data_IF_744706051936
#
_entry.id   IF_744706051936
#
_cell.length_a   1.000
_cell.length_b   1.000
_cell.length_c   1.000
_cell.angle_alpha   90.00
_cell.angle_beta   90.00
_cell.angle_gamma   90.00
#
_symmetry.space_group_name_H-M   'P 1'
#
loop_
_entity.id
_entity.type
_entity.pdbx_description
1 polymer ?
#
# COMPACT_ATOMS: atom_id res chain seq x y z
N UNK A 1 25.42 -17.69 20.42
CA UNK A 1 25.27 -16.72 20.68
C UNK A 1 24.68 -15.84 19.21
N UNK A 2 24.88 -16.70 18.09
CA UNK A 2 24.30 -16.25 16.57
C UNK A 2 22.96 -16.79 16.43
N UNK A 3 22.56 -17.70 16.98
CA UNK A 3 20.86 -18.20 16.75
C UNK A 3 20.26 -16.96 17.94
N UNK A 4 20.19 -16.39 18.84
CA UNK A 4 19.87 -15.17 19.35
C UNK A 4 19.59 -14.05 18.74
N UNK A 5 20.85 -13.90 17.94
CA UNK A 5 20.96 -12.87 16.85
C UNK A 5 20.20 -12.80 16.08
N UNK A 6 19.92 -13.74 15.09
CA UNK A 6 19.23 -14.17 13.90
C UNK A 6 17.86 -14.21 14.38
N UNK A 7 17.07 -14.66 15.44
CA UNK A 7 15.82 -14.56 15.51
C UNK A 7 15.16 -12.76 16.55
N UNK A 8 16.33 -11.66 16.84
CA UNK A 8 16.00 -10.69 17.74
C UNK A 8 16.73 -9.61 16.76
N UNK A 9 17.22 -10.00 15.99
CA UNK A 9 17.67 -8.59 15.11
C UNK A 9 16.56 -7.88 14.24
N UNK A 10 17.02 -6.70 14.37
CA UNK A 10 16.19 -5.48 13.50
C UNK A 10 17.59 -4.92 12.59
N UNK A 11 16.39 -4.59 11.26
CA UNK A 11 17.16 -4.60 10.53
C UNK A 11 17.01 -2.67 10.46
N UNK A 12 17.83 -2.23 10.40
CA UNK A 12 17.77 -0.79 10.91
C UNK A 12 17.87 -0.54 9.13
N UNK A 13 16.79 0.70 8.69
CA UNK A 13 16.71 1.41 7.89
C UNK A 13 16.22 3.21 7.68
N UNK A 14 16.72 4.13 6.81
CA UNK A 14 16.61 5.10 6.89
C UNK A 14 14.89 5.68 6.83
N UNK A 15 15.01 7.03 6.51
CA UNK A 15 13.43 7.62 6.84
C UNK A 15 12.51 7.40 5.69
N UNK A 16 13.29 6.95 4.49
CA UNK A 16 12.68 6.42 3.77
C UNK A 16 12.50 4.62 3.35
N UNK A 17 13.08 4.22 4.35
CA UNK A 17 13.15 2.71 4.71
C UNK A 17 14.37 1.82 3.70
N UNK A 18 15.05 2.40 3.65
CA UNK A 18 16.46 1.89 2.60
C UNK A 18 17.36 1.13 3.83
N UNK A 19 17.48 -0.13 3.57
CA UNK A 19 18.12 -1.17 4.98
C UNK A 19 19.67 -0.38 5.01
N UNK A 20 19.96 -0.10 6.01
CA UNK A 20 21.97 0.50 6.66
C UNK A 20 22.29 -0.23 7.34
N UNK A 21 21.75 -2.17 7.69
CA UNK A 21 22.14 -2.79 8.41
C UNK A 21 21.08 -3.82 9.20
N UNK A 22 22.24 -4.65 10.34
CA UNK A 22 21.32 -5.48 11.15
C UNK A 22 21.78 -4.94 12.42
N UNK A 23 20.96 -4.66 13.74
CA UNK A 23 20.88 -4.34 14.75
C UNK A 23 20.38 -5.11 16.06
N UNK A 24 20.64 -4.79 17.81
CA UNK A 24 20.15 -5.66 18.84
C UNK A 24 19.40 -4.79 19.46
N UNK A 25 18.02 -5.17 19.86
CA UNK A 25 17.15 -4.03 20.43
C UNK A 25 17.09 -4.81 21.20
N UNK A 26 16.82 -4.88 22.70
CA UNK A 26 16.46 -6.47 23.83
C UNK A 26 14.96 -5.84 23.72
N UNK A 27 14.93 -4.48 23.81
CA UNK A 27 13.44 -3.90 24.35
C UNK A 27 12.26 -4.18 23.13
N UNK A 28 12.51 -3.85 22.20
CA UNK A 28 12.69 -4.20 20.62
C UNK A 28 11.84 -5.40 20.47
N UNK A 29 12.81 -6.16 20.97
CA UNK A 29 12.64 -7.56 21.10
C UNK A 29 11.42 -8.34 21.55
N UNK A 30 10.62 -7.73 22.28
CA UNK A 30 9.77 -7.89 23.18
C UNK A 30 8.58 -8.20 22.32
N UNK A 31 8.22 -7.63 21.61
CA UNK A 31 7.36 -7.63 20.45
C UNK A 31 6.80 -8.43 19.43
N UNK A 32 5.92 -9.31 19.56
CA UNK A 32 5.11 -9.94 19.03
C UNK A 32 4.76 -10.24 17.76
N UNK A 33 4.71 -10.70 16.49
CA UNK A 33 4.31 -11.10 15.09
C UNK A 33 2.75 -11.09 15.50
N UNK A 34 2.53 -10.04 14.27
CA UNK A 34 1.27 -9.90 13.70
C UNK A 34 1.51 -9.92 12.14
N UNK A 35 0.78 -10.67 11.22
CA UNK A 35 0.90 -10.37 9.73
C UNK A 35 0.00 -9.07 9.67
N UNK A 36 -0.85 -8.52 10.59
CA UNK A 36 -1.48 -7.07 10.68
C UNK A 36 -1.19 -6.65 12.09
N UNK A 37 0.13 -5.95 12.11
CA UNK A 37 0.34 -5.62 13.44
C UNK A 37 -0.02 -4.11 13.49
N UNK A 38 -0.48 -4.28 14.60
CA UNK A 38 -0.85 -2.33 15.68
C UNK A 38 0.76 -1.32 15.74
N UNK A 39 1.39 -2.11 15.63
CA UNK A 39 2.95 -1.10 15.58
C UNK A 39 3.59 -1.54 14.68
N UNK A 40 4.65 -0.44 14.47
CA UNK A 40 5.79 -0.51 13.50
C UNK A 40 7.11 0.26 14.47
N UNK A 41 8.46 -0.05 13.48
CA UNK A 41 9.62 0.02 14.42
C UNK A 41 10.19 0.89 13.06
N UNK A 42 10.45 2.11 13.74
CA UNK A 42 11.32 2.85 13.14
C UNK A 42 12.59 3.53 13.73
N UNK A 43 13.36 4.39 12.84
CA UNK A 43 14.52 4.41 13.88
C UNK A 43 15.03 6.05 13.40
N UNK A 44 15.27 6.98 14.82
CA UNK A 44 15.83 8.56 15.13
C UNK A 44 17.74 8.15 14.61
N UNK A 45 18.13 9.26 14.99
CA UNK A 45 19.37 10.07 15.00
C UNK A 45 19.82 8.83 15.85
N UNK A 46 21.17 8.30 15.30
CA UNK A 46 21.82 7.53 15.92
C UNK A 46 21.70 6.43 16.33
N UNK A 47 20.36 5.42 15.60
CA UNK A 47 19.98 4.66 15.24
C UNK A 47 18.82 3.89 16.87
N UNK A 48 18.43 5.20 17.26
CA UNK A 48 17.24 5.05 17.86
C UNK A 48 16.56 4.47 17.61
N UNK A 49 15.70 3.55 18.44
CA UNK A 49 14.44 2.21 17.78
C UNK A 49 13.69 3.11 18.53
N UNK A 50 12.24 3.40 17.72
CA UNK A 50 11.04 4.21 17.93
C UNK A 50 10.20 3.23 17.42
N UNK A 51 9.11 2.53 18.71
CA UNK A 51 8.18 1.92 18.70
C UNK A 51 7.21 3.04 18.56
N UNK A 52 6.17 3.14 16.86
CA UNK A 52 5.00 4.02 16.98
C UNK A 52 4.27 3.04 16.53
N UNK A 53 2.61 3.86 17.35
CA UNK A 53 1.65 2.40 16.86
C UNK A 53 0.78 3.56 15.52
N UNK A 54 0.40 2.07 14.49
CA UNK A 54 -0.13 2.73 13.53
C UNK A 54 -1.91 2.62 13.52
N UNK A 55 -2.59 2.14 14.79
CA UNK A 55 -3.70 2.42 14.91
C UNK A 55 -4.09 2.50 16.33
N UNK A 56 -5.11 3.08 16.81
CA UNK A 56 -5.54 3.12 18.23
C UNK A 56 -5.05 2.01 18.88
N UNK A 57 -4.74 1.83 19.92
CA UNK A 57 -4.64 0.64 21.14
C UNK A 57 -4.81 0.69 21.94
N UNK A 58 -6.05 -0.53 22.59
CA UNK A 58 -6.86 -0.08 23.68
C UNK A 58 -6.30 -0.93 24.93
N UNK A 59 -6.33 -0.12 26.32
CA UNK A 59 -5.56 -0.78 27.31
C UNK A 59 -6.31 -2.23 27.29
N UNK A 60 -4.94 -3.34 27.60
CA UNK A 60 -5.10 -4.91 27.47
C UNK A 60 -4.40 -5.72 26.54
N UNK A 61 -4.72 -4.41 25.04
CA UNK A 61 -4.47 -4.96 24.08
C UNK A 61 -2.74 -5.56 23.72
N UNK A 62 -2.18 -6.43 23.35
CA UNK A 62 -1.00 -6.89 22.91
C UNK A 62 -0.30 -5.73 21.76
N UNK A 63 1.17 -5.20 22.18
CA UNK A 63 1.86 -4.41 20.78
C UNK A 63 2.43 -6.05 20.17
N UNK A 64 2.50 -5.77 18.94
CA UNK A 64 2.78 -6.16 17.95
C UNK A 64 3.69 -5.98 16.47
N UNK A 65 4.63 -6.05 16.23
CA UNK A 65 5.73 -5.85 15.14
C UNK A 65 5.22 -7.10 14.18
N UNK A 66 5.62 -6.63 13.11
CA UNK A 66 5.47 -7.69 11.90
C UNK A 66 7.21 -8.17 11.61
N UNK A 67 7.41 -9.61 11.24
CA UNK A 67 8.91 -9.99 11.19
C UNK A 67 8.92 -10.66 9.67
N UNK A 68 7.40 -10.21 8.91
CA UNK A 68 7.42 -10.58 7.37
C UNK A 68 7.20 -9.37 6.88
N UNK A 69 7.12 -9.22 5.57
CA UNK A 69 6.62 -8.38 5.10
C UNK A 69 5.40 -8.45 4.78
N UNK A 70 4.00 -7.58 4.92
CA UNK A 70 2.58 -7.41 5.05
C UNK A 70 2.36 -8.08 3.73
N UNK A 71 3.04 -7.63 2.31
CA UNK A 71 2.47 -8.06 1.33
C UNK A 71 2.38 -9.44 0.74
N UNK A 72 3.32 -10.15 1.37
CA UNK A 72 3.78 -11.58 1.78
C UNK A 72 2.71 -12.61 1.29
N UNK A 73 2.55 -13.69 0.71
CA UNK A 73 1.22 -14.31 0.45
C UNK A 73 1.27 -15.51 1.80
N UNK A 74 0.01 -15.98 2.23
CA UNK A 74 0.17 -16.49 3.10
C UNK A 74 0.62 -17.68 3.49
N UNK A 75 0.93 -18.77 2.59
CA UNK A 75 2.19 -19.66 2.34
C UNK A 75 3.57 -19.50 2.95
N UNK A 76 4.00 -18.55 2.07
CA UNK A 76 5.73 -18.01 2.30
C UNK A 76 4.91 -17.47 3.70
N UNK A 77 4.39 -16.78 4.06
CA UNK A 77 4.67 -16.07 5.57
C UNK A 77 5.12 -17.07 6.57
N UNK A 78 3.80 -18.10 6.64
CA UNK A 78 4.09 -19.30 7.46
C UNK A 78 5.15 -20.14 7.44
N UNK A 79 5.96 -20.31 5.95
CA UNK A 79 7.47 -20.84 5.75
C UNK A 79 8.68 -20.09 6.33
N UNK A 80 8.27 -18.67 6.47
CA UNK A 80 8.97 -17.73 6.67
C UNK A 80 9.03 -18.14 8.22
N UNK A 81 7.78 -17.66 8.73
CA UNK A 81 7.76 -17.51 10.18
C UNK A 81 8.58 -19.02 11.22
N UNK A 82 7.85 -20.01 10.46
CA UNK A 82 8.43 -21.29 10.85
C UNK A 82 10.15 -21.65 10.61
N UNK A 83 10.19 -21.38 10.03
CA UNK A 83 11.53 -21.34 9.35
C UNK A 83 12.63 -20.84 10.60
N UNK A 84 12.45 -18.98 10.53
CA UNK A 84 13.26 -18.51 11.36
C UNK A 84 13.41 -18.05 12.52
N UNK A 85 11.89 -18.46 13.00
CA UNK A 85 11.16 -17.63 14.12
C UNK A 85 10.35 -19.30 14.96
N UNK A 86 10.55 -20.03 14.48
CA UNK A 86 10.17 -21.38 15.08
C UNK A 86 8.83 -21.83 15.54
N UNK A 87 7.91 -21.06 15.20
CA UNK A 87 6.37 -20.52 15.77
C UNK A 87 5.38 -20.57 14.07
N UNK A 88 4.25 -20.65 14.30
CA UNK A 88 3.11 -20.46 13.76
C UNK A 88 2.08 -19.44 14.35
N UNK A 89 1.88 -18.75 12.99
CA UNK A 89 1.29 -17.50 13.56
C UNK A 89 -0.34 -17.35 13.61
N UNK A 90 -0.92 -17.31 14.05
CA UNK A 90 -2.35 -16.96 14.42
C UNK A 90 -3.13 -15.98 14.32
N UNK A 91 -2.63 -14.72 14.26
CA UNK A 91 -3.13 -13.10 14.12
C UNK A 91 -4.25 -13.76 13.47
N UNK A 92 -5.41 -12.10 13.05
CA UNK A 92 -6.11 -12.17 12.74
C UNK A 92 -6.39 -12.04 11.27
N UNK A 93 -5.02 -12.26 10.31
CA UNK A 93 -5.27 -12.25 9.23
C UNK A 93 -4.69 -13.83 8.94
N UNK A 94 -4.19 -14.73 9.69
CA UNK A 94 -3.67 -15.98 9.48
C UNK A 94 -5.03 -16.84 10.05
N UNK A 95 -6.00 -16.06 10.80
CA UNK A 95 -6.64 -17.40 11.51
C UNK A 95 -7.97 -16.80 10.86
N UNK A 96 -8.26 -18.13 9.69
CA UNK A 96 -9.25 -17.71 8.83
C UNK A 96 -10.52 -17.88 9.59
N UNK A 97 -11.50 -17.41 9.82
CA UNK A 97 -12.80 -17.94 10.62
C UNK A 97 -13.38 -19.02 9.58
N UNK A 98 -13.34 -20.20 9.86
CA UNK A 98 -14.43 -20.57 9.22
C UNK A 98 -15.89 -19.98 9.09
N UNK A 99 -16.23 -19.74 7.96
CA UNK A 99 -17.48 -18.78 7.62
C UNK A 99 -18.61 -19.10 8.83
N UNK A 100 -19.12 -18.30 9.93
CA UNK A 100 -19.71 -18.77 10.49
C UNK A 100 -20.28 -17.02 10.42
N UNK A 101 -21.91 -17.30 10.29
CA UNK A 101 -22.66 -16.63 10.43
C UNK A 101 -22.81 -16.08 11.76
N UNK A 102 -22.45 -15.24 12.57
CA UNK A 102 -22.70 -15.03 13.77
C UNK A 102 -22.07 -13.23 14.40
N UNK A 103 -22.26 -13.05 15.54
CA UNK A 103 -21.54 -11.54 15.92
C UNK A 103 -20.80 -11.73 16.59
N UNK A 104 -19.37 -11.11 16.19
CA UNK A 104 -18.33 -11.22 15.91
C UNK A 104 -17.69 -10.28 17.47
N UNK A 105 -17.38 -10.94 18.18
CA UNK A 105 -17.05 -10.09 20.08
C UNK A 105 -15.29 -9.20 19.39
N UNK A 106 -16.04 -7.90 19.23
CA UNK A 106 -15.08 -7.19 19.96
C UNK A 106 -14.27 -6.48 18.32
N UNK A 107 -14.57 -6.75 17.25
CA UNK A 107 -13.60 -6.36 16.02
C UNK A 107 -14.28 -4.51 15.46
N UNK A 108 -13.82 -3.37 16.16
CA UNK A 108 -14.00 -2.38 15.35
C UNK A 108 -13.44 -1.67 14.47
N UNK A 109 -13.84 -1.13 13.51
CA UNK A 109 -13.28 0.20 12.68
C UNK A 109 -12.23 0.03 11.76
N UNK A 110 -10.98 -1.31 12.12
CA UNK A 110 -10.48 -0.87 11.10
C UNK A 110 -9.85 -2.23 10.65
N UNK A 111 -10.92 -3.62 11.19
CA UNK A 111 -10.70 -4.76 10.70
C UNK A 111 -11.74 -5.49 9.64
N UNK A 112 -12.23 -5.00 9.01
CA UNK A 112 -13.24 -4.95 7.53
C UNK A 112 -12.23 -5.28 6.53
N UNK A 113 -11.45 -5.52 6.21
CA UNK A 113 -10.68 -6.18 5.41
C UNK A 113 -11.31 -7.88 5.98
N UNK A 114 -12.77 -8.04 5.77
CA UNK A 114 -13.73 -9.02 6.61
C UNK A 114 -12.93 -10.87 5.96
N UNK A 115 -12.63 -10.48 4.62
CA UNK A 115 -11.91 -11.28 3.68
C UNK A 115 -10.65 -11.63 3.40
N UNK A 116 -9.79 -11.68 4.31
CA UNK A 116 -8.51 -11.68 4.35
C UNK A 116 -8.12 -13.52 3.51
N UNK A 117 -8.91 -14.05 3.50
CA UNK A 117 -8.57 -15.22 2.34
C UNK A 117 -8.69 -14.75 0.81
N UNK A 118 -9.90 -13.70 0.32
CA UNK A 118 -9.61 -13.21 -0.90
C UNK A 118 -8.66 -12.53 -0.80
N UNK A 119 -7.87 -11.18 0.06
CA UNK A 119 -5.99 -11.06 -0.30
C UNK A 119 -5.47 -11.70 -0.24
N UNK A 120 -5.24 -12.67 0.39
CA UNK A 120 -4.57 -14.07 -0.05
C UNK A 120 -4.39 -14.72 -1.11
N UNK A 121 -6.01 -14.82 -1.24
CA UNK A 121 -6.22 -15.43 -2.89
C UNK A 121 -5.57 -14.51 -4.04
N UNK A 122 -6.02 -13.16 -3.84
CA UNK A 122 -5.52 -12.23 -4.62
C UNK A 122 -3.74 -12.13 -4.93
N UNK A 123 -2.99 -12.36 -3.70
CA UNK A 123 -1.54 -12.16 -3.49
C UNK A 123 -0.87 -13.23 -4.12
N UNK A 124 -1.76 -14.49 -3.71
CA UNK A 124 -1.29 -16.01 -4.11
C UNK A 124 -1.49 -16.29 -5.51
N UNK A 125 -2.44 -15.94 -6.00
CA UNK A 125 -2.83 -16.00 -7.51
C UNK A 125 -1.54 -16.49 -8.15
N UNK A 126 -1.38 -17.74 -8.85
CA UNK A 126 -0.39 -18.16 -9.79
C UNK A 126 -0.94 -17.49 -11.21
N UNK A 127 -0.14 -17.25 -11.70
CA UNK A 127 -0.11 -16.81 -12.95
C UNK A 127 -0.69 -18.06 -14.43
N UNK A 128 -1.47 -19.09 -14.01
CA UNK A 128 -1.52 -19.85 -14.67
C UNK A 128 -2.21 -20.01 -16.04
N UNK A 129 -3.05 -18.95 -15.67
CA UNK A 129 -4.18 -18.28 -17.22
C UNK A 129 -3.71 -16.99 -17.93
N UNK A 130 -2.57 -16.49 -17.19
CA UNK A 130 -1.94 -14.73 -18.54
C UNK A 130 -0.56 -15.61 -18.52
N UNK A 131 -0.28 -15.86 -19.71
CA UNK A 131 0.71 -16.07 -20.34
C UNK A 131 1.83 -15.04 -20.12
N UNK A 132 3.39 -15.27 -19.51
CA UNK A 132 4.29 -14.53 -18.92
C UNK A 132 4.70 -13.47 -20.05
N UNK A 133 4.60 -13.43 -20.95
CA UNK A 133 4.65 -12.47 -21.92
C UNK A 133 3.54 -10.68 -22.15
N UNK A 134 2.57 -11.14 -21.66
CA UNK A 134 1.76 -10.35 -21.26
C UNK A 134 1.41 -8.85 -20.39
N UNK A 135 2.48 -9.62 -19.27
CA UNK A 135 2.38 -8.50 -17.85
C UNK A 135 3.28 -7.62 -18.79
N UNK A 136 4.71 -7.22 -19.02
CA UNK A 136 5.35 -6.33 -19.27
C UNK A 136 4.66 -5.52 -20.22
N UNK A 137 3.97 -6.33 -21.22
CA UNK A 137 3.53 -5.78 -22.40
C UNK A 137 2.09 -4.85 -21.85
N UNK A 138 1.15 -5.50 -20.82
CA UNK A 138 0.42 -4.83 -20.46
C UNK A 138 0.82 -3.90 -19.76
N UNK A 139 1.58 -3.57 -18.81
CA UNK A 139 2.13 -2.44 -17.86
C UNK A 139 2.62 -1.31 -19.06
N UNK A 140 3.36 -1.96 -19.96
CA UNK A 140 4.02 -0.75 -21.05
C UNK A 140 2.72 -0.65 -22.19
N UNK A 141 1.40 -1.24 -22.31
CA UNK A 141 0.45 -0.71 -22.78
C UNK A 141 -0.26 0.22 -22.04
N UNK A 142 -0.78 0.29 -20.97
CA UNK A 142 -1.26 1.20 -20.21
C UNK A 142 0.27 2.95 -19.65
N UNK A 143 1.08 2.05 -19.87
CA UNK A 143 2.24 3.14 -19.96
C UNK A 143 1.99 4.19 -21.42
N UNK A 144 2.25 3.58 -23.20
CA UNK A 144 2.23 3.99 -23.58
C UNK A 144 0.44 5.14 -23.85
N UNK A 145 -0.64 4.33 -23.15
CA UNK A 145 -1.95 5.18 -23.43
C UNK A 145 -1.67 6.56 -22.19
N UNK A 146 -1.20 6.46 -20.95
CA UNK A 146 -0.79 7.42 -20.25
C UNK A 146 0.30 8.57 -21.01
N UNK A 147 0.88 7.78 -21.76
CA UNK A 147 1.97 8.74 -22.67
C UNK A 147 1.19 9.45 -23.62
N UNK A 148 0.79 9.19 -24.22
CA UNK A 148 -0.50 9.34 -25.20
C UNK A 148 -1.72 10.51 -25.03
N UNK A 149 -1.56 11.12 -23.61
CA UNK A 149 -2.69 11.90 -22.95
C UNK A 149 -4.29 11.25 -23.12
N UNK A 150 -4.19 9.57 -23.44
CA UNK A 150 -5.67 9.28 -23.73
C UNK A 150 -6.27 8.82 -22.15
N UNK A 151 -7.11 9.67 -21.89
CA UNK A 151 -7.82 9.06 -20.65
C UNK A 151 -8.14 7.38 -20.15
N UNK A 152 -7.69 6.77 -19.32
CA UNK A 152 -7.61 5.35 -19.07
C UNK A 152 -9.08 5.82 -18.06
N UNK A 153 -9.78 5.01 -19.12
CA UNK A 153 -11.52 4.79 -18.40
C UNK A 153 -11.33 3.25 -18.05
N UNK A 154 -11.90 4.04 -16.57
CA UNK A 154 -11.70 2.55 -15.78
C UNK A 154 -12.91 1.16 -16.03
N UNK A 155 -12.33 0.16 -15.61
CA UNK A 155 -12.73 -1.54 -15.93
C UNK A 155 -13.47 -1.69 -14.45
N UNK A 156 -14.98 -2.13 -14.69
CA UNK A 156 -15.61 -2.56 -13.31
C UNK A 156 -15.57 -4.18 -13.59
N UNK A 157 -14.83 -4.48 -12.09
CA UNK A 157 -14.68 -6.14 -11.78
C UNK A 157 -14.62 -6.37 -10.89
N UNK A 158 -14.59 -7.76 -10.63
CA UNK A 158 -14.71 -8.41 -9.08
C UNK A 158 -14.06 -8.59 -7.92
N UNK A 159 -12.95 -7.44 -7.90
CA UNK A 159 -11.87 -6.95 -7.22
C UNK A 159 -12.24 -5.91 -6.47
N UNK A 160 -12.83 -4.72 -6.77
CA UNK A 160 -13.07 -3.83 -6.71
C UNK A 160 -14.01 -3.57 -4.95
N UNK A 161 -14.71 -4.33 -4.98
CA UNK A 161 -15.55 -4.58 -2.91
C UNK A 161 -13.84 -5.26 -2.49
N UNK A 162 -13.36 -5.79 -2.60
CA UNK A 162 -12.25 -6.06 -1.47
C UNK A 162 -11.04 -4.74 -1.66
N UNK A 163 -10.93 -4.02 -2.46
CA UNK A 163 -10.14 -2.88 -2.92
C UNK A 163 -10.53 -1.93 -2.15
N UNK A 164 -11.48 -1.83 -2.22
CA UNK A 164 -13.04 -0.52 -1.34
C UNK A 164 -12.79 -1.35 0.04
N UNK A 165 -12.82 -2.53 0.71
CA UNK A 165 -12.68 -2.74 1.61
C UNK A 165 -11.56 -2.66 2.23
N UNK A 166 -10.18 -2.81 1.77
CA UNK A 166 -9.14 -2.89 2.54
C UNK A 166 -8.33 -1.05 1.99
N UNK A 167 -8.86 -0.27 1.28
CA UNK A 167 -8.72 1.12 1.03
C UNK A 167 -8.99 2.21 2.32
N UNK A 168 -10.12 1.36 3.00
CA UNK A 168 -10.79 1.77 4.55
C UNK A 168 -10.16 2.59 5.31
N UNK A 169 -8.66 1.93 5.26
CA UNK A 169 -7.33 2.77 5.96
C UNK A 169 -7.27 4.19 5.34
N UNK A 170 -7.43 4.52 3.81
CA UNK A 170 -7.02 5.95 3.23
C UNK A 170 -8.51 6.68 4.34
N UNK A 171 -9.24 5.88 3.89
CA UNK A 171 -10.43 7.08 4.15
C UNK A 171 -10.78 7.27 6.12
N UNK A 172 -9.76 6.49 6.97
CA UNK A 172 -9.67 6.72 8.23
C UNK A 172 -8.97 8.23 8.63
N UNK A 173 -8.32 8.36 7.32
CA UNK A 173 -7.68 10.01 7.14
C UNK A 173 -8.10 10.72 6.32
N UNK A 174 -9.18 10.50 5.37
CA UNK A 174 -9.78 11.48 4.41
C UNK A 174 -11.25 11.50 5.89
N UNK A 175 -11.19 11.00 6.86
CA UNK A 175 -12.37 11.03 8.61
C UNK A 175 -12.40 11.95 8.69
N UNK A 176 -11.64 13.17 8.75
CA UNK A 176 -12.15 14.22 8.88
C UNK A 176 -13.16 15.04 8.13
N UNK A 177 -13.56 14.46 7.53
CA UNK A 177 -15.29 14.41 6.81
C UNK A 177 -16.17 13.69 7.96
N UNK A 178 -17.47 14.67 7.93
CA UNK A 178 -18.92 13.91 8.83
C UNK A 178 -19.52 12.78 7.94
N UNK A 179 -19.54 11.67 8.66
CA UNK A 179 -20.52 10.42 8.58
C UNK A 179 -21.27 10.61 7.98
N UNK A 180 -21.43 9.99 6.02
CA UNK A 180 -23.07 9.67 5.52
C UNK A 180 -22.48 8.85 3.78
N UNK A 181 -23.94 8.13 3.60
CA UNK A 181 -23.36 7.40 2.60
C UNK A 181 -22.29 7.84 0.90
N UNK A 182 -21.82 9.29 1.58
CA UNK A 182 -20.92 9.84 0.53
C UNK A 182 -19.12 9.25 0.42
N UNK A 183 -19.05 8.32 1.45
CA UNK A 183 -17.81 7.58 1.55
C UNK A 183 -17.34 6.44 0.83
N UNK A 184 -18.27 5.70 0.44
CA UNK A 184 -18.32 4.57 -0.25
C UNK A 184 -18.44 4.97 -1.60
N UNK A 185 -19.08 6.18 -2.28
CA UNK A 185 -19.13 6.79 -3.28
C UNK A 185 -17.54 7.52 -3.64
N UNK A 186 -16.92 8.24 -2.69
CA UNK A 186 -15.25 8.63 -2.75
C UNK A 186 -14.71 7.81 -2.91
N UNK A 187 -14.44 6.62 -2.01
CA UNK A 187 -13.74 5.56 -2.02
C UNK A 187 -13.69 4.55 -3.36
N UNK A 188 -14.85 4.79 -4.34
CA UNK A 188 -15.25 3.57 -5.16
C UNK A 188 -14.02 5.09 -6.11
N UNK A 189 -14.41 5.96 -6.29
CA UNK A 189 -13.70 6.79 -7.37
C UNK A 189 -12.38 7.20 -7.11
N UNK A 190 -11.68 6.87 -5.86
CA UNK A 190 -10.66 6.92 -5.66
C UNK A 190 -10.15 5.92 -6.18
N UNK A 191 -10.23 4.76 -5.77
CA UNK A 191 -9.54 3.68 -6.33
C UNK A 191 -10.01 2.99 -7.84
N UNK A 192 -10.84 3.66 -8.57
CA UNK A 192 -11.15 3.49 -10.13
C UNK A 192 -9.98 4.81 -10.36
N UNK A 193 -9.87 5.38 -9.75
CA UNK A 193 -8.67 7.19 -10.18
C UNK A 193 -6.87 5.99 -10.22
N UNK A 194 -7.07 5.12 -8.91
CA UNK A 194 -5.74 4.06 -8.82
C UNK A 194 -5.38 2.93 -10.14
N UNK A 195 -6.56 2.43 -10.54
CA UNK A 195 -6.65 1.23 -11.61
C UNK A 195 -6.20 1.66 -12.62
N UNK A 196 -5.68 0.91 -13.89
CA UNK A 196 -5.09 1.21 -15.25
C UNK A 196 -6.67 0.17 -16.16
N UNK A 197 -7.14 1.20 -16.73
CA UNK A 197 -8.03 0.32 -18.24
C UNK A 197 -7.34 -0.26 -18.99
N UNK A 198 -7.95 -1.72 -19.12
CA UNK A 198 -7.83 -2.38 -20.49
C UNK A 198 -8.76 -2.18 -21.13
N UNK A 199 -8.84 -1.25 -22.42
CA UNK A 199 -9.58 -1.60 -23.60
C UNK A 199 -10.14 -3.01 -24.24
N UNK A 200 -11.18 -3.03 -24.05
CA UNK A 200 -11.38 -3.72 -24.52
C UNK A 200 -11.42 -3.60 -26.51
N UNK A 201 -10.50 -4.09 -27.29
CA UNK A 201 -11.04 -4.31 -28.79
C UNK A 201 -12.13 -4.96 -29.03
N UNK A 202 -13.11 -4.19 -29.31
CA UNK A 202 -14.14 -4.94 -29.76
C UNK A 202 -14.12 -5.52 -31.29
N UNK A 203 -13.75 -6.88 -31.39
CA UNK A 203 -13.79 -7.73 -32.46
C UNK A 203 -13.73 -9.37 -31.97
N UNK A 204 -14.84 -9.62 -32.13
CA UNK A 204 -15.32 -11.11 -32.02
C UNK A 204 -15.06 -12.35 -31.62
N UNK A 205 -15.66 -12.54 -30.19
CA UNK A 205 -15.99 -13.47 -29.75
C UNK A 205 -15.45 -14.21 -28.41
N UNK A 206 -16.73 -14.38 -27.48
CA UNK A 206 -16.06 -14.82 -26.25
C UNK A 206 -15.71 -13.74 -25.24
N UNK A 207 -16.47 -13.31 -24.23
CA UNK A 207 -15.95 -11.84 -23.55
C UNK A 207 -15.66 -13.17 -22.02
N UNK A 208 -14.24 -13.12 -21.70
CA UNK A 208 -13.78 -13.89 -20.57
C UNK A 208 -12.66 -11.90 -20.82
N UNK A 209 -13.12 -11.20 -19.64
CA UNK A 209 -12.39 -9.87 -19.39
C UNK A 209 -11.23 -10.10 -18.62
N UNK A 210 -10.19 -10.10 -19.02
CA UNK A 210 -9.08 -10.23 -18.24
C UNK A 210 -8.61 -8.74 -17.86
N UNK A 211 -9.33 -8.87 -16.79
CA UNK A 211 -8.64 -7.70 -15.42
C UNK A 211 -7.04 -8.45 -15.27
N UNK A 212 -6.40 -7.50 -15.65
CA UNK A 212 -4.88 -7.79 -14.93
C UNK A 212 -4.84 -8.64 -13.74
N UNK A 213 -4.14 -10.17 -13.73
CA UNK A 213 -4.39 -10.23 -12.49
C UNK A 213 -3.38 -9.82 -11.64
N UNK A 214 -3.84 -8.61 -10.65
CA UNK A 214 -3.62 -8.00 -9.18
C UNK A 214 -3.21 -9.17 -8.57
N UNK A 215 -1.62 -9.48 -8.57
CA UNK A 215 -0.81 -10.15 -7.39
C UNK A 215 0.81 -9.69 -7.72
N UNK A 216 0.83 -11.07 -5.96
CA UNK A 216 2.35 -10.00 -5.40
C UNK A 216 3.25 -10.21 -7.01
N UNK A 217 3.57 -10.87 -7.82
CA UNK A 217 4.61 -10.61 -9.31
C UNK A 217 4.40 -9.51 -10.25
N UNK A 218 2.97 -9.25 -9.96
CA UNK A 218 2.75 -7.98 -10.71
C UNK A 218 3.31 -5.89 -10.15
N UNK A 219 2.60 -6.62 -8.65
CA UNK A 219 2.87 -5.49 -8.31
C UNK A 219 4.37 -5.39 -7.77
N UNK A 220 5.11 -6.12 -7.82
CA UNK A 220 6.50 -6.20 -7.74
C UNK A 220 6.62 -5.74 -9.26
N UNK A 221 6.51 -5.96 -10.31
CA UNK A 221 6.82 -5.65 -11.36
C UNK A 221 6.82 -4.32 -12.07
N UNK A 222 5.50 -3.91 -10.97
CA UNK A 222 5.18 -2.39 -11.58
C UNK A 222 6.35 -1.64 -10.80
N UNK A 223 6.61 -2.26 -9.06
CA UNK A 223 7.50 -1.42 -8.70
C UNK A 223 8.82 -1.27 -9.43
N UNK A 224 9.14 -1.93 -10.02
CA UNK A 224 10.66 -2.13 -10.71
C UNK A 224 10.32 -0.87 -12.01
N UNK A 225 9.30 -1.13 -12.57
CA UNK A 225 9.37 -0.44 -14.04
C UNK A 225 8.90 1.16 -13.01
N UNK A 226 8.35 1.25 -12.54
CA UNK A 226 8.13 2.83 -11.89
C UNK A 226 9.51 3.55 -11.63
N UNK A 227 10.57 2.38 -11.34
CA UNK A 227 11.65 3.36 -10.95
C UNK A 227 12.59 3.34 -11.25
N UNK A 228 12.62 2.79 -12.74
CA UNK A 228 13.39 2.77 -14.35
C UNK A 228 12.22 4.31 -15.08
N UNK A 229 11.11 4.00 -15.11
CA UNK A 229 10.66 4.96 -15.95
C UNK A 229 11.16 6.89 -15.59
N UNK A 230 11.10 6.53 -13.63
CA UNK A 230 11.42 7.95 -12.98
C UNK A 230 12.63 8.11 -13.61
N UNK A 231 13.79 7.34 -13.65
CA UNK A 231 15.04 7.99 -13.82
C UNK A 231 15.14 8.05 -15.31
N UNK A 232 14.10 7.75 -16.24
CA UNK A 232 14.18 8.49 -17.32
C UNK A 232 13.04 9.72 -17.41
N UNK A 233 12.61 10.05 -16.76
CA UNK A 233 11.57 11.39 -16.65
C UNK A 233 10.02 10.85 -17.24
N UNK A 234 10.16 9.75 -17.78
CA UNK A 234 8.48 8.88 -18.11
C UNK A 234 7.31 9.47 -16.74
N UNK A 235 7.43 10.73 -16.65
CA UNK A 235 6.62 10.77 -15.01
C UNK A 235 5.45 9.95 -15.49
N UNK A 236 4.22 10.31 -16.04
CA UNK A 236 3.21 10.17 -16.35
C UNK A 236 2.89 8.05 -16.71
N UNK A 237 3.64 7.73 -17.18
CA UNK A 237 3.77 6.12 -17.09
C UNK A 237 4.23 6.05 -15.71
N UNK A 238 5.45 6.23 -14.97
CA UNK A 238 6.09 6.11 -13.70
C UNK A 238 4.82 5.99 -12.76
N UNK A 239 3.92 7.15 -12.83
CA UNK A 239 2.69 7.16 -11.77
C UNK A 239 1.84 6.16 -12.06
N UNK A 240 1.63 5.58 -13.40
CA UNK A 240 0.68 4.61 -13.17
C UNK A 240 1.17 2.85 -12.80
N UNK A 241 2.26 2.78 -12.81
CA UNK A 241 3.16 1.92 -12.27
C UNK A 241 3.22 2.17 -10.57
N UNK A 242 2.97 3.09 -10.26
CA UNK A 242 2.58 3.65 -8.79
C UNK A 242 1.98 3.48 -8.43
N UNK A 243 0.71 3.76 -9.48
CA UNK A 243 -0.52 3.19 -8.65
C UNK A 243 -1.44 1.98 -8.56
N UNK A 244 -0.76 0.94 -9.70
CA UNK A 244 -0.89 -0.36 -9.53
C UNK A 244 0.09 -0.85 -8.13
N UNK A 245 1.02 -0.29 -8.02
CA UNK A 245 1.81 -1.22 -6.76
C UNK A 245 0.95 -0.41 -5.92
N UNK A 246 0.49 0.90 -5.79
CA UNK A 246 -0.20 1.71 -4.44
C UNK A 246 -1.39 0.46 -3.97
N UNK A 247 -2.05 0.23 -4.93
CA UNK A 247 -3.22 -1.02 -5.23
C UNK A 247 -3.18 -2.34 -3.61
N UNK A 248 -1.42 -2.71 -4.07
CA UNK A 248 -1.11 -3.76 -3.41
C UNK A 248 -0.90 -3.58 -1.84
N UNK A 249 -0.21 -1.91 -1.71
CA UNK A 249 -0.15 -1.82 -0.23
C UNK A 249 -1.09 -1.49 0.30
N UNK A 250 -2.55 -0.97 -0.58
CA UNK A 250 -3.58 -0.72 0.16
C UNK A 250 -4.61 -2.02 0.96
N UNK A 251 -3.99 -3.35 0.19
CA UNK A 251 -4.85 -4.60 0.23
C UNK A 251 -3.97 -5.13 1.79
N UNK A 252 -2.57 -5.07 1.64
CA UNK A 252 -1.55 -5.76 2.50
C UNK A 252 -0.99 -4.67 4.43
N UNK A 253 -1.19 -3.81 3.82
CA UNK A 253 -0.88 -2.89 5.08
C UNK A 253 -1.56 -2.41 5.99
N UNK A 254 -1.35 -1.99 7.30
CA UNK A 254 -1.86 -1.60 7.81
C UNK A 254 -1.96 0.31 8.02
N UNK A 255 -3.23 0.52 8.49
CA UNK A 255 -3.24 2.13 8.17
C UNK A 255 -1.80 2.96 8.33
N UNK A 256 -1.69 3.92 8.13
CA UNK A 256 -0.49 4.71 8.77
C UNK A 256 0.86 3.92 7.95
N UNK A 257 0.91 2.89 7.72
CA UNK A 257 2.32 1.82 7.62
C UNK A 257 3.23 3.10 6.55
N UNK A 258 4.57 2.78 6.80
CA UNK A 258 5.46 3.89 6.59
C UNK A 258 5.55 3.45 4.92
N UNK A 259 5.19 2.57 4.33
CA UNK A 259 5.46 1.91 3.33
C UNK A 259 4.04 2.48 2.19
N UNK A 260 2.80 2.08 2.99
CA UNK A 260 1.99 2.87 1.97
C UNK A 260 2.42 4.50 1.92
N UNK A 261 2.36 5.04 3.47
CA UNK A 261 2.72 6.80 3.20
C UNK A 261 3.44 7.20 1.90
N UNK A 262 5.00 6.98 2.52
CA UNK A 262 5.82 7.15 1.31
C UNK A 262 5.61 6.75 0.04
N UNK A 263 4.64 5.52 -0.43
CA UNK A 263 3.99 5.47 -1.33
C UNK A 263 3.45 6.31 -1.84
N UNK A 264 2.10 6.69 -1.33
CA UNK A 264 1.40 7.49 -1.47
C UNK A 264 2.40 9.01 -2.14
N UNK A 265 3.31 9.60 -0.83
CA UNK A 265 4.15 10.80 -1.76
C UNK A 265 4.57 10.38 -2.81
N UNK A 266 5.34 9.00 -3.13
CA UNK A 266 5.89 9.32 -4.43
C UNK A 266 5.17 9.17 -5.20
N UNK A 267 4.16 8.28 -5.88
CA UNK A 267 2.74 8.72 -6.58
C UNK A 267 2.38 9.59 -6.96
N UNK A 268 2.44 10.69 -5.51
CA UNK A 268 2.03 11.99 -5.91
C UNK A 268 3.08 13.02 -6.60
N UNK A 269 4.07 12.53 -6.35
CA UNK A 269 5.26 13.52 -7.08
C UNK A 269 5.42 13.11 -8.24
N UNK A 270 5.19 12.22 -8.54
CA UNK A 270 5.26 11.05 -9.86
C UNK A 270 4.36 12.10 -11.21
N UNK A 271 2.79 12.04 -10.34
CA UNK A 271 1.42 13.46 -10.81
C UNK A 271 1.88 14.71 -10.94
N UNK A 272 2.80 15.00 -10.08
CA UNK A 272 2.88 16.40 -9.79
C UNK A 272 4.54 16.99 -11.12
N UNK A 273 4.91 15.99 -11.14
CA UNK A 273 5.92 16.03 -12.43
C UNK A 273 5.70 15.83 -13.64
N UNK A 274 4.38 14.88 -14.12
CA UNK A 274 4.07 14.22 -14.90
C UNK A 274 2.77 15.57 -15.59
N UNK A 275 2.96 16.98 -14.95
CA UNK A 275 2.44 18.23 -15.53
C UNK A 275 0.78 17.85 -15.68
N UNK A 276 0.03 17.58 -14.43
CA UNK A 276 -1.05 16.83 -14.10
C UNK A 276 -2.71 17.40 -14.75
N UNK A 277 -3.22 16.58 -15.90
CA UNK A 277 -4.79 17.69 -15.70
C UNK A 277 -5.17 17.70 -13.92
N UNK A 278 -6.33 18.55 -14.37
CA UNK A 278 -7.33 18.68 -12.93
C UNK A 278 -7.80 17.35 -11.90
N UNK A 279 -8.13 16.13 -13.22
CA UNK A 279 -8.32 14.87 -12.08
C UNK A 279 -6.68 14.03 -11.88
N UNK A 280 -6.00 14.55 -12.23
CA UNK A 280 -4.81 13.99 -11.52
C UNK A 280 -4.37 14.78 -10.47
N UNK A 281 -4.73 16.03 -10.43
CA UNK A 281 -4.22 17.15 -9.44
C UNK A 281 -4.76 16.83 -8.32
N UNK A 282 -6.34 16.27 -8.46
CA UNK A 282 -7.24 16.26 -7.03
C UNK A 282 -6.60 14.78 -6.74
N UNK A 283 -6.17 13.78 -7.59
CA UNK A 283 -5.68 12.30 -7.09
C UNK A 283 -4.45 13.24 -6.17
N UNK A 284 -3.20 13.82 -6.38
CA UNK A 284 -2.28 13.74 -6.05
C UNK A 284 -2.42 14.87 -4.38
N UNK A 285 -3.60 15.50 -4.60
CA UNK A 285 -3.58 16.33 -3.26
C UNK A 285 -4.46 14.97 -1.91
N UNK A 286 -5.01 14.09 -2.63
CA UNK A 286 -5.77 13.45 -1.83
C UNK A 286 -4.62 12.12 -1.33
N UNK A 287 -3.54 12.02 -2.17
CA UNK A 287 -2.25 10.95 -1.86
C UNK A 287 -1.25 12.09 -0.78
N UNK A 288 -1.34 12.84 -0.58
CA UNK A 288 -0.80 14.21 -0.27
C UNK A 288 -1.06 14.15 1.13
N UNK A 289 -2.28 14.42 1.41
CA UNK A 289 -3.06 14.36 2.60
C UNK A 289 -2.69 12.96 3.26
N UNK A 290 -2.87 12.03 2.95
CA UNK A 290 -2.04 10.82 3.57
C UNK A 290 -0.94 10.70 3.75
N UNK A 291 -0.57 10.92 2.75
CA UNK A 291 1.43 10.87 3.26
C UNK A 291 1.21 11.56 4.18
N UNK A 292 1.01 12.95 3.95
CA UNK A 292 1.72 13.90 5.30
C UNK A 292 0.93 13.26 6.86
N UNK A 293 -0.44 12.70 6.58
CA UNK A 293 -1.00 12.40 8.16
C UNK A 293 -0.04 11.32 8.55
N UNK A 294 -0.14 10.29 7.42
CA UNK A 294 0.90 8.64 8.15
C UNK A 294 2.46 8.76 8.22
N UNK A 295 3.03 10.24 7.74
CA UNK A 295 4.60 10.43 7.90
C UNK A 295 4.44 11.44 9.26
N UNK A 296 3.70 11.80 9.84
CA UNK A 296 3.67 12.45 11.38
C UNK A 296 3.20 11.24 12.36
N UNK A 297 2.30 10.01 11.99
CA UNK A 297 2.24 8.69 12.76
C UNK A 297 3.62 8.08 13.14
N UNK A 298 4.36 8.50 11.96
CA UNK A 298 5.50 7.11 11.58
C UNK A 298 6.56 7.75 12.32
N UNK A 299 6.76 8.70 11.24
CA UNK A 299 7.63 9.60 11.18
C UNK A 299 8.47 10.32 12.55
N UNK A 300 9.55 10.09 13.49
CA UNK A 300 9.91 11.32 14.25
C UNK A 300 9.84 13.22 13.39
N UNK A 301 9.72 14.20 14.05
CA UNK A 301 9.47 15.41 13.75
C UNK A 301 10.65 15.45 13.14
N UNK A 302 10.50 16.59 11.81
CA UNK A 302 11.98 17.02 11.37
C UNK A 302 12.79 16.49 10.32
N UNK A 303 12.50 14.66 10.31
CA UNK A 303 12.61 14.41 9.08
C UNK A 303 12.92 14.50 7.74
N UNK A 304 13.80 14.91 6.56
CA UNK A 304 14.20 15.49 5.37
C UNK A 304 12.53 14.89 4.51
N UNK A 305 12.66 13.78 4.71
CA UNK A 305 11.16 13.16 4.09
C UNK A 305 9.96 13.50 4.42
N UNK A 306 9.64 14.01 5.70
CA UNK A 306 8.49 14.21 6.32
C UNK A 306 8.39 16.12 5.86
N UNK A 307 9.67 16.49 6.11
CA UNK A 307 9.94 18.28 5.36
C UNK A 307 9.57 18.25 3.95
N UNK A 308 9.91 17.75 2.97
CA UNK A 308 9.62 17.30 1.89
C UNK A 308 8.09 17.22 1.09
N UNK A 309 7.43 16.40 1.93
CA UNK A 309 5.83 16.04 2.13
C UNK A 309 5.34 17.10 2.16
N UNK A 310 5.31 17.64 3.50
CA UNK A 310 4.97 18.64 3.66
C UNK A 310 5.19 20.48 2.81
N UNK A 311 6.25 20.26 1.77
CA UNK A 311 6.25 21.37 0.87
C UNK A 311 5.67 21.13 -0.79
N UNK A 312 5.38 20.11 -0.60
CA UNK A 312 4.67 19.36 -2.17
C UNK A 312 3.31 19.50 -1.79
N UNK A 313 2.76 19.39 -0.35
CA UNK A 313 1.28 19.44 -0.16
C UNK A 313 0.67 20.72 -0.27
N UNK A 314 2.15 21.91 0.24
CA UNK A 314 1.38 23.07 -0.05
C UNK A 314 1.19 23.88 -1.53
N UNK A 315 2.53 23.35 -2.15
CA UNK A 315 2.37 23.32 -3.90
C UNK A 315 1.23 23.27 -4.16
N UNK A 316 0.40 21.91 -4.50
CA UNK A 316 -0.24 20.98 -4.34
C UNK A 316 -1.73 22.30 -4.26
N UNK A 317 -1.92 22.68 -3.15
CA UNK A 317 -2.85 23.14 -2.47
C UNK A 317 -3.27 24.54 -3.28
N UNK A 318 -2.06 25.35 -3.63
CA UNK A 318 -2.23 26.52 -4.87
C UNK A 318 -2.00 26.08 -6.01
N UNK A 319 -1.50 25.37 -6.46
CA UNK A 319 -1.84 25.29 -7.92
C UNK A 319 -3.24 24.88 -8.78
N UNK A 320 -4.11 24.80 -7.52
CA UNK A 320 -5.71 24.95 -8.02
C UNK A 320 -6.17 26.48 -7.81
N UNK A 321 -5.49 27.69 -7.62
CA UNK A 321 -5.99 29.21 -7.55
C UNK A 321 -5.35 29.27 -8.52
N UNK A 322 -6.23 30.22 -9.34
CA UNK A 322 -5.89 31.00 -10.50
C UNK A 322 -4.58 31.78 -10.29
N UNK A 323 -4.25 31.75 -11.33
CA UNK A 323 -2.97 33.25 -11.73
C UNK A 323 -1.78 33.16 -10.96
N UNK A 324 -0.56 32.61 -10.88
CA UNK A 324 0.78 32.75 -10.71
C UNK A 324 1.14 34.14 -12.05
N UNK A 325 0.69 35.39 -10.94
CA UNK A 325 1.19 36.83 -11.76
C UNK A 325 2.64 36.76 -11.37
#
# INVERSE_FOLDING_TARGET
>A
CLGRFTSNNFTLHDDQLFPLGDGTYPLGALLNHSCRPNCVVMYGPGGLMVVRALVPILPGEELTGTYVDNITPYAQRRTQLAHKYHFICRCVRCNRPAVSEGPSAGLRGTDAVGDWTAVDRILDAKLTDVSFGNFQDQLAAACRAAEAGRPVAGAAGSGLPLLLSAARPLLYHLAGLPDSGQYQALLSAFIEQLLPSTNSHAGTGSAQGLSPPFNLTYFKCAAQMQERLSQVGQWAAAAVCGRVTLVGYLLAYPPNHPLLTLHCFTVAKLLWNGDPGRAELDLARTLMTVAVAGLRVTHPPGTPVGEDAAQLARFLQVAGGGQLV
#
